data_IF_246791202067
#
_entry.id   IF_246791202067
#
_cell.length_a   1.000
_cell.length_b   1.000
_cell.length_c   1.000
_cell.angle_alpha   90.00
_cell.angle_beta   90.00
_cell.angle_gamma   90.00
#
_symmetry.space_group_name_H-M   'P 1'
#
loop_
_entity.id
_entity.type
_entity.pdbx_description
1 polymer ?
#
# COMPACT_ATOMS: atom_id res chain seq x y z
N UNK A 1 9.61 20.98 12.98
CA UNK A 1 10.12 19.11 12.88
C UNK A 1 10.77 17.97 13.81
N UNK A 2 11.81 18.63 14.33
CA UNK A 2 12.21 17.63 15.75
C UNK A 2 10.78 17.19 17.15
N UNK A 3 9.80 17.77 17.29
CA UNK A 3 8.38 17.87 18.01
C UNK A 3 7.97 16.92 17.26
N UNK A 4 7.72 16.91 15.73
CA UNK A 4 7.12 16.37 14.92
C UNK A 4 7.65 14.64 14.61
N UNK A 5 9.05 14.43 15.10
CA UNK A 5 9.78 13.52 14.84
C UNK A 5 9.53 12.64 16.05
N UNK A 6 9.67 12.83 17.37
CA UNK A 6 9.15 12.25 18.79
C UNK A 6 7.76 11.81 18.94
N UNK A 7 7.27 12.65 17.93
CA UNK A 7 5.56 11.75 18.23
C UNK A 7 5.67 10.62 17.55
N UNK A 8 5.86 10.44 16.40
CA UNK A 8 6.04 9.26 15.53
C UNK A 8 6.21 7.90 16.12
N UNK A 9 6.66 7.82 17.41
CA UNK A 9 6.27 6.25 17.57
C UNK A 9 4.78 6.23 18.29
N UNK A 10 4.36 7.32 18.74
CA UNK A 10 3.02 7.14 18.98
C UNK A 10 1.96 6.78 18.37
N UNK A 11 2.51 7.27 17.05
CA UNK A 11 1.83 7.10 15.71
C UNK A 11 1.73 5.78 15.26
N UNK A 12 2.68 5.61 15.02
CA UNK A 12 3.21 3.87 14.59
C UNK A 12 2.49 3.04 15.39
N UNK A 13 2.50 3.36 16.83
CA UNK A 13 1.77 2.39 17.96
C UNK A 13 0.40 2.71 17.87
N UNK A 14 -0.58 3.69 16.87
CA UNK A 14 -1.87 3.46 17.22
C UNK A 14 -1.88 3.00 15.49
N UNK A 15 -1.09 2.76 14.28
CA UNK A 15 -1.52 1.66 13.15
C UNK A 15 -1.10 0.60 13.70
N UNK A 16 -0.36 0.35 14.49
CA UNK A 16 -0.09 -1.02 14.90
C UNK A 16 -1.34 -1.52 15.79
N UNK A 17 -2.30 -0.87 16.41
CA UNK A 17 -3.59 -1.51 16.49
C UNK A 17 -4.65 -1.89 15.98
N UNK A 18 -4.27 -1.40 14.53
CA UNK A 18 -5.70 -1.54 13.71
C UNK A 18 -4.63 -2.74 13.06
N UNK A 19 -3.63 -3.82 13.32
CA UNK A 19 -3.46 -4.48 12.43
C UNK A 19 -4.02 -5.59 11.83
N UNK A 20 -4.83 -6.20 13.03
CA UNK A 20 -6.28 -7.46 13.02
C UNK A 20 -6.86 -6.97 11.53
N UNK A 21 -7.27 -5.90 11.36
CA UNK A 21 -8.25 -5.31 10.09
C UNK A 21 -7.25 -5.58 9.22
N UNK A 22 -5.68 -5.51 8.64
CA UNK A 22 -5.02 -5.51 7.71
C UNK A 22 -4.74 -7.20 7.88
N UNK A 23 -4.68 -7.60 8.54
CA UNK A 23 -4.58 -9.34 9.04
C UNK A 23 -5.94 -9.55 8.15
N UNK A 24 -7.27 -9.53 8.83
CA UNK A 24 -8.22 -9.76 7.94
C UNK A 24 -8.55 -9.87 6.80
N UNK A 25 -8.01 -8.37 6.15
CA UNK A 25 -7.89 -8.03 4.78
C UNK A 25 -7.10 -9.21 3.93
N UNK A 26 -5.48 -9.04 4.25
CA UNK A 26 -4.22 -9.79 3.98
C UNK A 26 -5.28 -11.13 3.49
N UNK A 27 -5.85 -11.88 4.19
CA UNK A 27 -6.27 -13.40 4.37
C UNK A 27 -7.13 -13.53 3.14
N UNK A 28 -7.79 -12.55 2.59
CA UNK A 28 -8.91 -12.57 1.20
C UNK A 28 -7.90 -12.28 -0.08
N UNK A 29 -6.80 -12.24 -0.17
CA UNK A 29 -5.67 -11.56 -0.84
C UNK A 29 -4.79 -12.54 -1.20
N UNK A 30 -4.71 -13.63 -0.53
CA UNK A 30 -3.61 -14.84 -0.37
C UNK A 30 -3.52 -15.51 -1.52
N UNK A 31 -4.67 -15.42 -2.74
CA UNK A 31 -4.90 -16.23 -3.91
C UNK A 31 -4.87 -15.04 -4.99
N UNK A 32 -4.71 -13.43 -4.58
CA UNK A 32 -4.31 -12.43 -5.66
C UNK A 32 -2.83 -13.44 -6.39
N UNK A 33 -2.76 -12.78 -8.17
CA UNK A 33 -1.82 -12.86 -8.43
C UNK A 33 -1.05 -12.08 -9.34
N UNK A 34 -1.58 -10.60 -8.95
CA UNK A 34 -1.23 -9.20 -9.74
C UNK A 34 -1.77 -8.35 -8.32
N UNK A 35 -0.70 -7.42 -7.68
CA UNK A 35 -1.27 -6.50 -6.73
C UNK A 35 -0.49 -5.30 -7.74
N UNK A 36 -1.58 -4.36 -8.01
CA UNK A 36 -1.04 -2.51 -7.89
C UNK A 36 -1.04 -1.51 -6.97
N UNK A 37 0.36 -1.03 -6.94
CA UNK A 37 0.24 0.38 -6.37
C UNK A 37 0.42 1.34 -6.96
N UNK A 38 -0.37 2.15 -6.52
CA UNK A 38 -0.76 3.60 -7.04
C UNK A 38 -0.75 5.03 -6.12
N UNK A 39 0.03 5.42 -6.32
CA UNK A 39 0.23 6.92 -5.91
C UNK A 39 1.05 8.10 -6.91
N UNK A 40 0.75 9.65 -6.09
CA UNK A 40 1.35 10.39 -6.84
C UNK A 40 2.54 11.29 -6.08
N UNK A 41 3.24 12.03 -6.50
CA UNK A 41 4.23 12.42 -5.53
C UNK A 41 5.27 11.28 -4.46
N UNK A 42 5.36 11.76 -3.60
CA UNK A 42 6.28 10.69 -2.57
C UNK A 42 5.16 9.44 -2.00
N UNK A 43 3.87 9.85 -2.46
CA UNK A 43 3.28 8.64 -2.04
C UNK A 43 3.16 7.71 -3.63
N UNK A 44 3.59 7.76 -4.35
CA UNK A 44 4.10 7.22 -5.43
C UNK A 44 5.89 6.42 -4.78
N UNK A 45 6.86 6.74 -4.60
CA UNK A 45 8.02 6.35 -3.68
C UNK A 45 7.23 5.35 -2.47
N UNK A 46 6.38 5.28 -2.17
CA UNK A 46 5.94 4.34 -0.67
C UNK A 46 5.24 3.40 -1.39
N UNK A 47 4.66 3.31 -2.44
CA UNK A 47 3.85 2.48 -3.68
C UNK A 47 4.75 1.48 -3.85
N UNK A 48 5.90 2.13 -4.34
CA UNK A 48 7.08 1.13 -5.48
C UNK A 48 7.81 -0.14 -3.85
N UNK A 49 8.22 0.58 -2.89
CA UNK A 49 8.07 0.07 -1.09
C UNK A 49 7.19 -0.67 -1.19
N UNK A 50 5.94 -0.80 -1.06
CA UNK A 50 5.18 -1.50 -0.62
C UNK A 50 4.98 -2.74 -1.49
N UNK A 51 5.14 -2.26 -3.07
CA UNK A 51 5.19 -3.47 -4.27
C UNK A 51 6.44 -4.02 -3.88
N UNK A 52 7.52 -3.47 -3.72
CA UNK A 52 8.82 -4.41 -3.29
C UNK A 52 8.75 -5.83 -2.36
N UNK A 53 8.31 -5.08 -0.79
CA UNK A 53 8.01 -5.85 -0.09
C UNK A 53 7.03 -6.97 -0.37
N UNK A 54 5.81 -6.94 -1.31
CA UNK A 54 4.35 -7.58 -1.42
C UNK A 54 5.63 -8.92 -2.29
N UNK A 55 7.00 -8.21 -3.47
CA UNK A 55 7.34 -9.44 -4.10
C UNK A 55 8.22 -10.08 -3.37
N UNK A 56 9.08 -9.39 -2.40
CA UNK A 56 10.11 -10.00 -1.58
C UNK A 56 9.70 -11.22 -0.92
N UNK A 57 8.63 -11.39 -0.08
CA UNK A 57 7.93 -11.86 0.97
C UNK A 57 6.53 -12.69 0.78
N UNK A 58 6.08 -12.28 -0.21
CA UNK A 58 4.68 -13.07 -0.57
C UNK A 58 5.01 -13.46 -1.72
N UNK A 59 6.04 -13.48 -2.49
CA UNK A 59 5.88 -13.86 -3.98
C UNK A 59 5.08 -13.57 -5.26
N UNK A 60 4.09 -12.65 -4.36
CA UNK A 60 3.49 -12.19 -5.38
C UNK A 60 3.50 -11.23 -6.33
N UNK A 61 3.39 -11.11 -7.69
CA UNK A 61 3.83 -10.47 -8.97
C UNK A 61 3.21 -8.65 -8.30
N UNK A 62 4.07 -7.73 -8.00
CA UNK A 62 3.45 -6.65 -8.01
C UNK A 62 4.18 -5.33 -8.60
N UNK A 63 3.16 -4.57 -8.94
CA UNK A 63 4.00 -2.97 -9.53
C UNK A 63 3.20 -1.73 -8.99
N UNK A 64 4.33 -0.67 -9.03
CA UNK A 64 4.31 0.49 -8.72
C UNK A 64 4.00 1.60 -9.79
N UNK A 65 2.95 2.52 -9.76
CA UNK A 65 2.67 3.45 -10.48
C UNK A 65 2.03 4.68 -10.16
N UNK A 66 2.98 5.94 -10.84
CA UNK A 66 2.50 6.53 -10.68
C UNK A 66 1.26 7.06 -11.20
N UNK A 67 0.03 7.06 -10.11
CA UNK A 67 -1.02 7.07 -10.66
C UNK A 67 -2.07 8.00 -11.85
N UNK A 68 -1.15 9.12 -12.51
CA UNK A 68 -2.01 9.37 -13.51
C UNK A 68 -1.10 8.75 -14.96
N UNK A 69 0.00 7.74 -14.78
CA UNK A 69 0.25 6.90 -15.72
C UNK A 69 -0.26 5.79 -15.80
N UNK A 70 -0.86 5.41 -15.28
CA UNK A 70 -2.29 4.27 -15.50
C UNK A 70 -2.58 3.92 -17.09
N UNK A 71 -2.83 5.03 -17.31
CA UNK A 71 -3.82 5.28 -18.26
C UNK A 71 -2.89 5.50 -19.41
N UNK A 72 -1.57 4.88 -19.79
CA UNK A 72 -1.03 5.23 -20.58
C UNK A 72 -0.71 3.80 -21.27
N UNK A 73 -1.50 2.88 -20.93
CA UNK A 73 -1.09 1.06 -20.96
C UNK A 73 -1.87 0.27 -20.15
N UNK A 74 -0.64 0.51 -18.78
CA UNK A 74 -0.75 -0.58 -17.51
C UNK A 74 -2.70 -0.55 -17.16
N UNK A 75 -3.32 0.05 -17.50
CA UNK A 75 -4.93 -0.08 -17.19
C UNK A 75 -5.58 -1.06 -17.90
N UNK A 76 -4.58 -1.59 -19.08
CA UNK A 76 -5.18 -2.91 -19.90
C UNK A 76 -5.01 -4.08 -18.94
N UNK A 77 -4.22 -4.22 -18.02
CA UNK A 77 -3.79 -5.14 -16.99
C UNK A 77 -4.88 -5.17 -16.16
N UNK A 78 -5.69 -4.19 -15.96
CA UNK A 78 -7.18 -4.39 -14.51
C UNK A 78 -7.98 -4.87 -15.37
N UNK A 79 -8.16 -5.76 -14.22
CA UNK A 79 -9.75 -6.81 -14.52
C UNK A 79 -10.35 -6.97 -13.39
N UNK A 80 -11.23 -7.91 -13.29
CA UNK A 80 -12.17 -7.96 -12.15
C UNK A 80 -11.43 -8.62 -11.31
N UNK A 81 -11.59 -7.95 -9.62
CA UNK A 81 -10.73 -8.47 -8.49
C UNK A 81 -9.43 -8.68 -8.29
N UNK A 82 -8.94 -7.88 -9.33
CA UNK A 82 -7.17 -7.25 -9.52
C UNK A 82 -7.30 -6.41 -7.98
N UNK A 83 -6.83 -6.32 -7.20
CA UNK A 83 -6.28 -5.91 -6.09
C UNK A 83 -5.44 -4.33 -6.33
N UNK A 84 -5.61 -3.46 -6.53
CA UNK A 84 -4.90 -2.13 -6.55
C UNK A 84 -5.08 -1.36 -5.25
N UNK A 85 -3.91 -0.95 -4.81
CA UNK A 85 -3.45 -0.15 -3.29
C UNK A 85 -3.02 1.06 -4.02
N UNK A 86 -3.92 2.02 -3.12
CA UNK A 86 -3.88 3.38 -3.47
C UNK A 86 -3.23 4.34 -2.01
N UNK A 87 -2.11 4.70 -2.57
CA UNK A 87 -1.37 5.97 -1.20
C UNK A 87 -1.78 7.32 -1.61
N UNK A 88 -2.86 8.06 -0.75
CA UNK A 88 -3.25 9.18 -0.34
C UNK A 88 -3.11 9.85 0.35
N UNK A 89 -1.26 9.79 0.69
CA UNK A 89 -1.37 11.23 2.08
C UNK A 89 -1.25 12.34 1.89
N UNK A 90 -0.95 12.86 0.18
CA UNK A 90 -0.96 14.11 -0.03
C UNK A 90 -2.12 14.92 -0.33
N UNK A 91 -2.47 15.66 0.46
CA UNK A 91 -3.77 16.87 0.15
C UNK A 91 -4.02 17.20 -1.17
N UNK A 92 -2.81 17.69 -1.40
CA UNK A 92 -3.17 18.27 -2.97
C UNK A 92 -3.41 17.85 -4.35
N UNK A 93 -3.43 16.01 -4.01
CA UNK A 93 -2.95 15.51 -4.86
C UNK A 93 -4.09 14.07 -4.80
N UNK A 94 -4.87 14.63 -3.57
CA UNK A 94 -5.73 13.35 -3.24
C UNK A 94 -6.85 12.94 -4.36
N UNK A 95 -7.32 14.04 -4.82
CA UNK A 95 -8.65 13.87 -5.72
C UNK A 95 -8.10 13.32 -7.04
N UNK A 96 -6.77 13.76 -7.41
CA UNK A 96 -6.23 13.31 -8.68
C UNK A 96 -6.14 11.84 -8.70
N UNK A 97 -5.56 11.29 -7.31
CA UNK A 97 -5.51 9.84 -6.99
C UNK A 97 -6.73 9.07 -7.09
N UNK A 98 -7.58 9.94 -6.68
CA UNK A 98 -9.05 9.14 -5.93
C UNK A 98 -9.54 8.79 -7.57
N UNK A 99 -9.35 10.11 -8.31
CA UNK A 99 -10.20 10.22 -9.96
C UNK A 99 -9.28 8.63 -10.62
N UNK A 100 -7.87 8.38 -10.02
CA UNK A 100 -7.67 7.05 -11.40
C UNK A 100 -7.80 5.96 -10.37
N UNK A 101 -7.82 5.99 -9.39
CA UNK A 101 -8.23 4.63 -8.53
C UNK A 101 -10.00 4.46 -8.92
N UNK A 102 -10.40 5.31 -9.41
CA UNK A 102 -12.32 5.36 -9.79
C UNK A 102 -11.77 4.69 -11.28
N UNK A 103 -10.87 5.06 -11.98
CA UNK A 103 -10.86 4.41 -13.28
C UNK A 103 -10.51 3.15 -13.27
N UNK A 104 -9.94 2.60 -12.26
CA UNK A 104 -9.27 0.88 -11.89
C UNK A 104 -10.69 0.38 -11.45
N UNK A 105 -11.38 1.19 -10.66
CA UNK A 105 -12.64 0.08 -9.92
C UNK A 105 -13.95 0.31 -11.32
N UNK A 106 -14.06 1.15 -12.14
CA UNK A 106 -14.88 1.11 -13.25
C UNK A 106 -14.63 -0.18 -14.16
N UNK A 107 -13.56 -0.54 -14.03
CA UNK A 107 -12.89 -2.21 -14.70
C UNK A 107 -12.66 -3.51 -14.29
N UNK A 108 -13.35 -3.50 -12.71
CA UNK A 108 -13.95 -3.87 -11.65
C UNK A 108 -12.55 -4.50 -10.70
N UNK A 109 -11.70 -3.70 -10.64
CA UNK A 109 -10.82 -3.48 -9.27
C UNK A 109 -11.07 -3.49 -8.34
N UNK A 110 -10.59 -4.05 -7.30
CA UNK A 110 -11.07 -4.48 -5.84
C UNK A 110 -10.18 -3.60 -5.14
N UNK A 111 -10.29 -2.25 -4.97
CA UNK A 111 -9.70 -1.10 -4.16
C UNK A 111 -9.07 -1.34 -2.71
N UNK A 112 -8.59 -0.92 -1.81
CA UNK A 112 -7.52 -0.65 -1.00
C UNK A 112 -7.25 1.04 -1.00
N UNK A 113 -7.69 1.53 -0.07
CA UNK A 113 -6.99 3.17 0.16
C UNK A 113 -6.80 3.45 1.23
N UNK A 114 -5.31 4.06 1.47
CA UNK A 114 -4.07 4.42 2.50
C UNK A 114 -3.77 5.43 2.55
N UNK A 115 -4.51 6.42 3.56
CA UNK A 115 -5.10 7.64 3.31
C UNK A 115 -4.71 7.86 5.12
N UNK A 116 -5.26 9.64 5.53
CA UNK A 116 -4.79 9.90 6.89
C UNK A 116 -6.35 10.39 7.25
N UNK A 117 -6.54 9.63 8.82
CA UNK A 117 -7.93 10.43 9.51
C UNK A 117 -8.37 11.80 8.99
N UNK A 118 -9.59 11.63 9.16
CA UNK A 118 -10.38 12.47 7.96
C UNK A 118 -10.68 13.02 7.08
N UNK A 119 -10.20 12.07 5.92
CA UNK A 119 -10.84 11.63 4.75
C UNK A 119 -11.43 10.58 4.64
N UNK A 120 -12.46 10.60 5.28
CA UNK A 120 -13.56 9.31 5.44
C UNK A 120 -14.42 9.09 4.15
N UNK A 121 -14.05 10.40 3.31
CA UNK A 121 -14.68 10.28 1.82
C UNK A 121 -14.30 9.11 1.20
N UNK A 122 -13.21 9.03 1.40
CA UNK A 122 -12.58 7.84 0.53
C UNK A 122 -13.17 5.96 0.53
N UNK A 123 -14.00 6.15 1.62
CA UNK A 123 -14.75 5.18 1.99
C UNK A 123 -16.03 4.78 0.46
N UNK A 124 -16.34 6.01 -0.02
CA UNK A 124 -17.39 5.87 -0.87
C UNK A 124 -16.42 5.60 -2.45
N UNK A 125 -15.22 5.25 -2.43
CA UNK A 125 -14.53 4.82 -3.39
C UNK A 125 -14.22 3.39 -3.57
N UNK A 126 -13.61 3.17 -2.12
CA UNK A 126 -12.55 1.83 -2.07
C UNK A 126 -13.66 1.02 -1.22
N UNK A 127 -13.01 -0.58 -1.32
CA UNK A 127 -13.63 -1.21 -0.72
C UNK A 127 -13.00 -1.58 0.36
N UNK A 128 -11.83 -1.33 0.84
CA UNK A 128 -11.04 -1.51 2.38
C UNK A 128 -10.36 -0.24 2.71
N UNK A 129 -10.55 0.55 3.53
CA UNK A 129 -9.54 1.39 3.98
C UNK A 129 -9.05 1.44 5.40
N UNK A 130 -7.53 1.81 5.33
CA UNK A 130 -6.81 1.84 5.97
C UNK A 130 -6.06 4.05 6.09
N UNK A 131 -6.63 4.19 7.79
CA UNK A 131 -6.06 5.52 8.21
C UNK A 131 -4.57 5.69 8.82
N UNK A 132 -4.11 6.35 8.46
CA UNK A 132 -2.50 6.97 9.23
C UNK A 132 -2.85 8.09 10.13
N UNK A 133 -2.71 8.17 11.07
CA UNK A 133 -2.36 9.30 12.13
C UNK A 133 -1.87 10.29 11.49
N UNK A 134 -2.42 11.62 11.24
CA UNK A 134 -2.10 13.33 10.51
C UNK A 134 -0.89 13.55 11.72
N UNK A 135 0.30 13.81 10.16
CA UNK A 135 1.42 14.11 10.39
C UNK A 135 1.97 15.27 9.56
N UNK A 136 3.36 15.64 9.56
CA UNK A 136 3.58 16.41 8.66
C UNK A 136 4.13 15.62 7.37
N UNK A 137 3.68 16.55 6.44
CA UNK A 137 3.66 15.62 4.79
C UNK A 137 4.94 14.97 5.06
N UNK A 138 5.89 15.70 5.55
CA UNK A 138 7.34 14.63 5.64
C UNK A 138 8.09 14.12 6.06
N UNK A 139 6.47 13.74 6.84
CA UNK A 139 6.92 12.33 7.49
C UNK A 139 5.57 11.11 7.12
N UNK A 140 4.92 11.76 6.02
CA UNK A 140 3.64 10.98 5.94
C UNK A 140 4.18 9.76 5.85
N UNK A 141 5.45 9.45 4.90
CA UNK A 141 5.82 8.47 4.13
C UNK A 141 6.49 7.53 5.67
N UNK A 142 7.15 7.69 6.11
CA UNK A 142 7.43 6.77 7.60
C UNK A 142 5.95 5.91 8.41
N UNK A 143 5.03 6.84 8.30
CA UNK A 143 3.78 6.08 8.69
C UNK A 143 3.16 5.18 7.54
N UNK A 144 3.27 6.20 6.33
CA UNK A 144 2.20 5.01 5.37
C UNK A 144 3.14 3.65 4.89
N UNK A 145 4.18 3.61 5.06
CA UNK A 145 5.32 2.45 4.32
C UNK A 145 4.60 1.10 5.62
N UNK A 146 4.70 1.38 6.82
CA UNK A 146 3.41 0.35 8.00
C UNK A 146 2.48 -0.37 7.49
N UNK A 147 1.74 0.31 7.43
CA UNK A 147 0.63 -0.67 6.77
C UNK A 147 0.92 -1.60 5.63
N UNK A 148 1.89 -0.96 4.41
CA UNK A 148 1.57 -2.07 3.38
C UNK A 148 2.90 -3.00 3.64
N UNK A 149 4.11 -2.61 4.71
CA UNK A 149 4.73 -3.78 5.22
C UNK A 149 3.51 -5.14 6.15
N UNK A 150 2.84 -4.35 6.79
CA UNK A 150 2.13 -5.60 7.72
C UNK A 150 1.01 -6.22 6.00
N UNK A 151 0.08 -5.64 5.49
CA UNK A 151 -0.24 -6.11 4.02
C UNK A 151 0.44 -7.16 3.92
N UNK A 152 2.29 -6.60 3.01
CA UNK A 152 2.69 -8.31 2.66
C UNK A 152 3.10 -9.17 3.87
N UNK A 153 3.15 -9.11 5.01
CA UNK A 153 3.42 -10.05 6.03
C UNK A 153 2.65 -10.72 6.25
N UNK A 154 1.37 -10.07 6.56
CA UNK A 154 -0.03 -10.95 6.75
C UNK A 154 -0.21 -12.05 5.60
N UNK A 155 -0.19 -11.45 4.51
CA UNK A 155 0.15 -12.35 2.87
C UNK A 155 0.82 -13.57 3.24
N UNK A 156 2.02 -13.27 3.33
CA UNK A 156 3.28 -14.41 3.62
C UNK A 156 2.97 -15.39 4.69
N UNK A 157 2.24 -14.51 5.67
CA UNK A 157 2.17 -15.51 7.22
C UNK A 157 0.92 -16.69 6.98
N UNK A 158 0.28 -16.48 5.84
CA UNK A 158 -1.69 -16.82 5.79
C UNK A 158 -1.08 -17.64 4.16
N UNK A 159 -0.35 -17.66 3.53
CA UNK A 159 0.70 -18.21 2.41
C UNK A 159 1.37 -19.33 3.29
N UNK A 160 1.53 -19.36 4.40
CA UNK A 160 2.67 -20.39 5.15
C UNK A 160 4.07 -19.96 4.47
N UNK A 161 4.54 -18.73 4.21
CA UNK A 161 5.57 -18.52 4.02
C UNK A 161 6.52 -18.08 4.86
N UNK A 162 8.05 -18.65 4.91
CA UNK A 162 8.88 -17.83 5.75
C UNK A 162 9.27 -16.59 5.96
N UNK A 163 9.08 -15.30 6.28
CA UNK A 163 9.10 -13.94 6.24
C UNK A 163 10.35 -13.37 6.27
N UNK A 164 11.15 -14.25 7.21
CA UNK A 164 12.51 -14.17 7.76
C UNK A 164 13.25 -14.48 7.15
N UNK A 165 13.48 -15.50 5.73
CA UNK A 165 14.14 -15.93 5.25
C UNK A 165 13.48 -16.23 3.65
N UNK A 166 13.21 -15.75 2.99
CA UNK A 166 12.67 -15.05 1.54
C UNK A 166 13.39 -15.78 0.49
N UNK A 167 13.25 -16.73 -0.18
CA UNK A 167 13.99 -17.23 -0.95
C UNK A 167 14.63 -16.83 -2.07
N UNK A 168 15.81 -17.26 -2.44
CA UNK A 168 16.53 -15.80 -3.68
C UNK A 168 16.64 -15.04 -2.72
N UNK A 169 16.77 -14.53 -2.08
CA UNK A 169 17.14 -13.48 -1.00
C UNK A 169 18.47 -13.69 -0.20
N UNK A 170 19.68 -12.92 -0.17
CA UNK A 170 20.94 -13.06 0.58
C UNK A 170 20.54 -11.96 1.67
N UNK A 171 21.10 -12.30 3.02
CA UNK A 171 21.39 -11.02 3.74
C UNK A 171 21.79 -10.03 3.88
N UNK A 172 23.30 -10.58 2.74
CA UNK A 172 23.91 -9.64 2.43
C UNK A 172 24.88 -10.17 0.66
N UNK A 173 24.42 -9.48 0.09
CA UNK A 173 25.21 -9.29 -1.43
C UNK A 173 26.76 -9.71 -0.92
N UNK A 174 27.49 -10.91 -1.17
CA UNK A 174 29.21 -11.16 -1.05
C UNK A 174 29.57 -11.36 -2.21
N UNK A 175 29.26 -11.06 -3.57
CA UNK A 175 29.65 -11.39 -4.78
C UNK A 175 29.49 -10.24 -5.77
N UNK A 176 30.49 -9.85 -6.61
CA UNK A 176 30.81 -8.30 -6.92
C UNK A 176 30.27 -9.04 -8.52
#
# INVERSE_FOLDING_TARGET
LIREIKTLPEKIEKILKDKERIQWFASKQVNAHDVFFVGRGIDYAICMEGSLKMKEISYIHSEAYAAGELKHGTISLIEDDILVVGVLTQSELYEKTISNMLECKSRGAYLMGLTTFGRYDIEDTVDFTVYIPKTDPLFATSLAVIPLQLLGYYISVAKGLDVDKPRNLAKSVTVE
#
